data_IF_932996146077
#
_entry.id   IF_932996146077
#
_cell.length_a   1.000
_cell.length_b   1.000
_cell.length_c   1.000
_cell.angle_alpha   90.00
_cell.angle_beta   90.00
_cell.angle_gamma   90.00
#
_symmetry.space_group_name_H-M   'P 1'
#
loop_
_entity.id
_entity.type
_entity.pdbx_description
1 polymer ?
#
# COMPACT_ATOMS: atom_id res chain seq x y z
N UNK A 1 5.04 -15.48 -6.77
CA UNK A 1 5.01 -14.48 -7.77
C UNK A 1 6.57 -13.75 -7.05
N UNK A 2 6.94 -13.35 -6.18
CA UNK A 2 7.84 -12.22 -5.85
C UNK A 2 9.16 -12.54 -6.37
N UNK A 3 9.63 -14.14 -6.34
CA UNK A 3 10.99 -14.78 -6.86
C UNK A 3 10.62 -14.98 -8.15
N UNK A 4 9.76 -15.13 -9.10
CA UNK A 4 9.39 -14.68 -10.93
C UNK A 4 10.19 -13.48 -11.00
N UNK A 5 9.13 -12.13 -10.65
CA UNK A 5 9.48 -10.83 -11.00
C UNK A 5 10.11 -10.00 -10.17
N UNK A 6 11.18 -10.57 -9.49
CA UNK A 6 12.54 -10.20 -8.70
C UNK A 6 12.79 -8.87 -8.66
N UNK A 7 12.98 -8.61 -10.09
CA UNK A 7 13.66 -7.66 -10.45
C UNK A 7 12.37 -6.76 -10.87
N UNK A 8 11.31 -6.20 -11.17
CA UNK A 8 10.25 -5.69 -11.01
C UNK A 8 9.93 -5.15 -9.72
N UNK A 9 10.42 -6.02 -8.19
CA UNK A 9 9.48 -6.25 -6.96
C UNK A 9 10.48 -5.11 -6.93
N UNK A 10 12.11 -5.36 -7.19
CA UNK A 10 13.66 -4.55 -7.00
C UNK A 10 12.97 -3.00 -7.21
N UNK A 11 12.66 -2.95 -8.03
CA UNK A 11 12.39 -1.41 -9.39
C UNK A 11 11.18 -0.92 -8.56
N UNK A 12 10.43 -1.64 -7.55
CA UNK A 12 9.14 -0.93 -6.94
C UNK A 12 9.43 -0.83 -5.71
N UNK A 13 10.75 -1.40 -5.27
CA UNK A 13 11.18 -0.89 -3.74
C UNK A 13 12.36 -0.34 -3.29
N UNK A 14 13.20 -0.28 -4.05
CA UNK A 14 14.57 0.37 -4.27
C UNK A 14 14.82 1.68 -4.78
N UNK A 15 13.55 2.28 -4.75
CA UNK A 15 13.59 3.88 -5.32
C UNK A 15 14.41 4.91 -5.16
N UNK A 16 14.48 5.99 -6.03
CA UNK A 16 15.57 6.75 -5.70
C UNK A 16 14.82 7.71 -4.69
N UNK A 17 13.89 8.06 -4.53
CA UNK A 17 12.98 8.53 -3.47
C UNK A 17 12.97 7.93 -1.98
N UNK A 18 12.82 6.61 -2.13
CA UNK A 18 13.20 6.18 -0.73
C UNK A 18 14.46 5.76 -0.24
N UNK A 19 15.72 5.70 -1.05
CA UNK A 19 17.18 5.99 -0.85
C UNK A 19 17.07 7.30 -0.17
N UNK A 20 16.55 8.60 -0.65
CA UNK A 20 16.46 9.69 -0.23
C UNK A 20 15.64 10.23 0.90
N UNK A 21 15.13 9.89 1.32
CA UNK A 21 14.49 9.41 2.78
C UNK A 21 14.68 8.78 3.59
N UNK A 22 15.66 8.08 3.21
CA UNK A 22 16.63 6.66 4.44
C UNK A 22 18.07 8.00 4.34
N UNK A 23 18.66 8.65 3.77
CA UNK A 23 19.04 9.50 3.73
C UNK A 23 19.31 11.20 4.27
N UNK A 24 18.00 10.97 4.95
CA UNK A 24 17.10 12.35 5.11
C UNK A 24 17.45 13.41 4.57
N UNK A 25 17.49 13.16 2.95
CA UNK A 25 17.79 14.08 1.54
C UNK A 25 16.54 14.60 0.84
N UNK A 26 15.52 14.23 1.72
CA UNK A 26 13.65 14.73 0.93
C UNK A 26 13.74 16.34 1.66
N UNK A 27 13.29 17.54 0.62
CA UNK A 27 12.66 18.25 1.51
C UNK A 27 11.16 18.34 1.82
N UNK A 28 10.91 18.92 2.70
CA UNK A 28 9.38 19.18 3.05
C UNK A 28 8.49 19.30 1.90
N UNK A 29 8.94 20.13 0.60
CA UNK A 29 7.94 19.94 -0.08
C UNK A 29 8.07 18.43 -1.11
N UNK A 30 9.00 17.74 -1.29
CA UNK A 30 9.01 16.12 -1.42
C UNK A 30 8.37 15.81 -0.75
N UNK A 31 8.39 15.64 0.40
CA UNK A 31 8.09 14.48 1.59
C UNK A 31 6.32 15.09 1.45
N UNK A 32 6.03 16.62 1.61
CA UNK A 32 4.51 16.89 1.65
C UNK A 32 3.58 16.15 0.48
N UNK A 33 4.14 16.19 -0.93
CA UNK A 33 3.59 15.78 -1.99
C UNK A 33 3.44 14.50 -1.96
N UNK A 34 4.37 13.64 -1.73
CA UNK A 34 4.30 12.19 -1.51
C UNK A 34 3.34 11.51 -0.64
N UNK A 35 3.16 12.46 0.40
CA UNK A 35 1.97 11.71 1.96
C UNK A 35 1.11 12.37 1.31
N UNK A 36 0.57 13.65 0.73
CA UNK A 36 -0.53 13.90 -0.14
C UNK A 36 -1.06 12.64 -0.49
N UNK A 37 -0.19 11.99 -1.60
CA UNK A 37 -1.03 11.09 -2.56
C UNK A 37 -0.84 9.96 -1.87
N UNK A 38 -0.37 9.59 -0.69
CA UNK A 38 -0.67 8.01 0.21
C UNK A 38 -1.48 8.37 1.10
N UNK A 39 -2.08 9.69 1.40
CA UNK A 39 -2.80 9.96 2.32
C UNK A 39 -4.32 9.71 1.71
N UNK A 40 -4.10 10.19 0.14
CA UNK A 40 -5.73 10.04 -0.19
C UNK A 40 -6.17 8.43 -0.87
N UNK A 41 -4.62 8.00 -1.12
CA UNK A 41 -4.91 6.22 -1.06
C UNK A 41 -5.62 5.51 -0.32
N UNK A 42 -5.29 6.20 1.13
CA UNK A 42 -5.26 5.32 2.46
C UNK A 42 -6.39 5.60 2.73
N UNK A 43 -7.16 6.97 2.33
CA UNK A 43 -8.58 7.13 2.66
C UNK A 43 -9.61 7.18 1.70
N UNK A 44 -9.13 6.79 0.65
CA UNK A 44 -10.54 6.79 -0.84
C UNK A 44 -10.24 5.54 -1.29
N UNK A 45 -9.43 4.70 -1.59
CA UNK A 45 -8.64 3.39 -1.50
C UNK A 45 -9.11 2.15 -0.57
N UNK A 46 -7.70 2.39 -0.15
CA UNK A 46 -8.25 1.04 0.87
C UNK A 46 -9.22 0.62 2.00
N UNK A 47 -9.87 1.42 2.69
CA UNK A 47 -10.84 1.21 3.42
C UNK A 47 -12.23 0.62 2.59
N UNK A 48 -12.47 0.78 1.45
CA UNK A 48 -13.60 0.59 0.67
C UNK A 48 -12.92 -0.91 0.39
N UNK A 49 -11.83 -0.87 -0.18
CA UNK A 49 -11.37 -2.20 -1.01
C UNK A 49 -11.57 -3.17 0.25
N UNK A 50 -10.93 -3.12 1.77
CA UNK A 50 -11.29 -4.21 2.63
C UNK A 50 -12.81 -4.44 3.33
N UNK A 51 -13.41 -3.24 3.12
CA UNK A 51 -14.89 -2.83 3.13
C UNK A 51 -15.50 -4.03 2.35
N UNK A 52 -15.27 -4.33 1.02
CA UNK A 52 -15.67 -5.15 -0.11
C UNK A 52 -15.58 -6.43 0.21
N UNK A 53 -14.35 -6.95 0.80
CA UNK A 53 -13.64 -7.85 0.82
C UNK A 53 -14.49 -8.84 2.13
N UNK A 54 -14.49 -7.85 3.12
CA UNK A 54 -15.59 -8.41 4.29
C UNK A 54 -16.71 -8.67 4.22
N UNK A 55 -17.57 -7.88 3.34
CA UNK A 55 -19.25 -8.06 2.07
C UNK A 55 -18.94 -9.47 2.06
N UNK A 56 -17.98 -10.20 0.58
CA UNK A 56 -17.87 -10.74 0.17
C UNK A 56 -17.67 -12.59 1.07
N UNK A 57 -17.25 -12.21 1.98
CA UNK A 57 -16.99 -13.78 2.67
C UNK A 57 -18.04 -14.13 3.08
N UNK A 58 -17.81 -15.65 2.77
CA UNK A 58 -19.19 -16.97 2.62
C UNK A 58 -19.36 -16.73 4.17
N UNK A 59 -20.09 -16.56 4.61
CA UNK A 59 -20.57 -16.90 5.83
C UNK A 59 -21.85 -17.35 6.15
N UNK A 60 -22.52 -17.72 5.15
CA UNK A 60 -23.64 -18.79 4.52
C UNK A 60 -23.63 -20.11 5.46
N UNK A 61 -22.83 -20.72 5.61
CA UNK A 61 -22.72 -21.84 6.51
C UNK A 61 -21.96 -22.09 7.40
N UNK A 62 -21.98 -23.37 8.98
CA UNK A 62 -21.33 -23.09 9.87
C UNK A 62 -19.43 -23.67 9.30
N UNK A 63 -19.38 -24.24 8.65
CA UNK A 63 -18.20 -24.84 7.57
C UNK A 63 -17.50 -23.49 6.87
N UNK A 64 -18.50 -22.54 5.97
CA UNK A 64 -17.81 -21.41 5.63
C UNK A 64 -17.13 -20.25 6.78
N UNK A 65 -18.14 -20.48 7.74
CA UNK A 65 -17.94 -19.68 9.16
C UNK A 65 -16.49 -19.54 9.46
N UNK A 66 -16.28 -20.68 9.91
CA UNK A 66 -15.21 -21.21 10.55
C UNK A 66 -13.92 -21.19 9.47
N UNK A 67 -13.68 -20.98 7.90
CA UNK A 67 -13.27 -20.99 7.24
C UNK A 67 -12.64 -19.49 7.59
N UNK A 68 -13.89 -18.70 6.84
CA UNK A 68 -13.68 -17.34 7.22
C UNK A 68 -13.12 -16.63 8.62
N UNK A 69 -13.51 -17.04 9.53
CA UNK A 69 -13.14 -16.65 10.45
C UNK A 69 -11.97 -15.76 10.67
N UNK A 70 -10.70 -16.60 9.91
CA UNK A 70 -9.60 -16.29 10.35
C UNK A 70 -8.67 -15.23 8.75
N UNK A 71 -9.46 -15.09 7.72
CA UNK A 71 -10.10 -13.92 6.65
C UNK A 71 -10.16 -12.80 7.25
N UNK A 72 -11.41 -13.10 7.99
CA UNK A 72 -12.54 -12.08 8.71
C UNK A 72 -11.29 -10.85 9.73
N UNK A 73 -10.59 -11.96 10.40
CA UNK A 73 -9.82 -11.10 11.10
C UNK A 73 -8.61 -10.16 10.91
N UNK A 74 -7.95 -10.82 9.97
CA UNK A 74 -7.19 -10.23 9.15
C UNK A 74 -7.46 -8.98 8.79
N UNK A 75 -8.85 -9.63 7.80
CA UNK A 75 -9.05 -7.85 6.78
C UNK A 75 -9.81 -6.61 8.09
N UNK A 76 -9.92 -6.89 9.09
CA UNK A 76 -10.45 -6.58 10.53
C UNK A 76 -9.44 -5.85 11.02
N UNK A 77 -8.30 -6.25 11.32
CA UNK A 77 -6.62 -5.55 11.03
C UNK A 77 -6.50 -4.78 10.44
N UNK A 78 -6.71 -5.17 8.85
CA UNK A 78 -6.40 -4.20 7.98
C UNK A 78 -7.16 -2.85 8.16
N UNK A 79 -8.23 -3.18 8.22
CA UNK A 79 -9.21 -1.70 8.21
C UNK A 79 -8.87 -0.65 9.56
N UNK A 80 -8.87 -1.47 10.72
CA UNK A 80 -8.27 -1.04 11.81
C UNK A 80 -7.09 0.04 11.84
N UNK A 81 -6.08 -1.05 10.79
CA UNK A 81 -4.30 -0.34 10.91
C UNK A 81 -4.57 0.83 9.97
N UNK A 82 -5.17 0.56 8.68
CA UNK A 82 -5.16 1.80 7.81
C UNK A 82 -5.92 3.30 8.56
N UNK A 83 -6.75 3.18 9.15
CA UNK A 83 -7.66 3.85 9.79
C UNK A 83 -6.72 4.70 10.74
N UNK A 84 -5.74 3.80 12.09
CA UNK A 84 -4.69 4.24 12.39
C UNK A 84 -3.73 5.25 11.80
N UNK A 85 -3.29 4.78 10.34
CA UNK A 85 -2.19 5.43 9.44
C UNK A 85 -2.43 6.53 9.34
N UNK A 86 -4.07 6.59 8.77
CA UNK A 86 -4.65 7.93 8.10
C UNK A 86 -4.21 8.94 9.42
N UNK A 87 -5.02 8.54 10.55
CA UNK A 87 -4.77 9.45 11.94
C UNK A 87 -3.44 9.93 11.91
N UNK A 88 -2.03 8.98 12.03
CA UNK A 88 -1.32 9.28 11.75
C UNK A 88 -0.53 10.28 10.75
N UNK A 89 -0.83 10.03 9.48
CA UNK A 89 -0.53 11.28 8.72
C UNK A 89 -1.03 12.59 9.08
N UNK A 90 -2.14 12.24 9.80
CA UNK A 90 -2.75 13.69 9.99
C UNK A 90 -2.33 14.31 11.10
N UNK A 91 -1.62 13.59 12.22
CA UNK A 91 -1.01 14.05 13.07
C UNK A 91 0.85 14.65 12.86
N UNK A 92 1.23 14.09 11.47
CA UNK A 92 2.37 15.03 11.15
C UNK A 92 2.41 16.20 10.84
N UNK A 93 1.46 17.07 9.86
CA UNK A 93 1.01 18.14 9.40
C UNK A 93 1.52 19.06 10.74
N UNK A 94 0.67 19.14 12.03
CA UNK A 94 0.86 20.08 12.76
C UNK A 94 2.24 19.87 13.82
N UNK A 95 2.82 18.82 13.60
CA UNK A 95 4.29 18.46 14.37
C UNK A 95 5.12 19.24 13.26
N UNK A 96 4.92 19.01 12.26
CA UNK A 96 6.44 19.02 11.76
C UNK A 96 6.07 19.61 10.21
N UNK A 97 4.92 20.63 10.07
CA UNK A 97 4.70 21.79 9.12
C UNK A 97 4.83 21.13 7.64
N UNK A 98 3.98 19.33 7.62
CA UNK A 98 3.50 18.93 6.16
C UNK A 98 2.31 19.42 5.83
N UNK A 99 2.44 19.76 4.25
CA UNK A 99 1.00 20.14 3.92
C UNK A 99 0.97 18.73 3.27
N UNK A 100 -0.46 18.32 3.59
CA UNK A 100 -1.58 17.24 3.33
C UNK A 100 -2.56 17.44 2.02
N UNK A 101 -2.43 18.53 1.78
CA UNK A 101 -3.19 18.86 0.92
C UNK A 101 -2.84 18.97 -1.02
N UNK A 102 -1.44 19.15 -0.74
CA UNK A 102 -0.64 19.74 -1.36
C UNK A 102 -1.08 19.36 -3.18
N UNK A 103 -1.57 19.93 -4.11
CA UNK A 103 -1.64 19.53 -5.15
C UNK A 103 -0.44 19.04 -6.09
N UNK A 104 -0.43 18.10 -6.86
CA UNK A 104 0.09 17.94 -7.68
C UNK A 104 0.01 19.04 -9.04
N UNK A 105 0.79 18.90 -9.81
CA UNK A 105 1.29 19.89 -11.08
C UNK A 105 0.59 19.83 -11.79
N UNK A 106 -0.30 20.75 -13.41
CA UNK A 106 -1.20 20.55 -14.07
C UNK A 106 -1.03 19.60 -14.81
N UNK A 107 0.01 19.06 -15.16
CA UNK A 107 0.08 17.77 -15.93
C UNK A 107 -0.01 16.62 -15.48
N UNK A 108 0.44 16.34 -14.58
CA UNK A 108 0.26 15.60 -13.46
C UNK A 108 -0.89 15.19 -12.58
N UNK A 109 -1.95 16.10 -12.32
CA UNK A 109 -3.22 16.39 -12.04
C UNK A 109 -3.93 15.13 -12.85
N UNK A 110 -5.09 14.09 -12.09
CA UNK A 110 -5.86 13.83 -12.67
C UNK A 110 -6.68 14.84 -12.57
N UNK A 111 -8.13 14.48 -13.89
CA UNK A 111 -9.35 15.34 -13.92
C UNK A 111 -10.68 15.31 -12.78
N UNK A 112 -10.42 14.09 -11.95
CA UNK A 112 -11.08 13.75 -10.97
C UNK A 112 -10.51 13.86 -9.38
N UNK A 113 -11.87 14.47 -8.38
CA UNK A 113 -11.25 14.51 -7.36
C UNK A 113 -10.50 16.18 -6.93
N UNK A 114 -11.10 17.00 -7.63
CA UNK A 114 -10.36 18.50 -7.28
C UNK A 114 -9.28 18.48 -7.67
N UNK A 115 -8.53 17.62 -8.20
CA UNK A 115 -7.03 18.07 -8.73
C UNK A 115 -6.11 17.73 -8.13
N UNK A 116 -6.79 16.72 -6.19
CA UNK A 116 -5.74 16.29 -5.66
C UNK A 116 -4.75 15.10 -5.80
N UNK A 117 -5.60 14.16 -6.58
CA UNK A 117 -4.83 13.25 -6.85
C UNK A 117 -3.77 12.90 -8.41
N UNK A 118 -2.56 12.49 -8.11
CA UNK A 118 -1.77 11.95 -9.26
C UNK A 118 -2.69 10.47 -10.27
N UNK A 119 -2.61 10.75 -11.59
CA UNK A 119 -3.16 10.26 -12.52
C UNK A 119 -2.38 8.40 -11.46
N UNK A 120 -1.68 8.14 -11.16
CA UNK A 120 -0.73 7.20 -10.59
C UNK A 120 -2.04 6.53 -9.50
N UNK A 121 -1.87 7.53 -8.37
CA UNK A 121 -3.02 7.67 -7.41
C UNK A 121 -4.27 7.20 -7.41
N UNK A 122 -4.63 7.58 -8.78
CA UNK A 122 -6.24 7.52 -9.00
C UNK A 122 -6.46 6.44 -9.27
N UNK A 123 -5.35 5.49 -10.18
CA UNK A 123 -5.63 4.28 -10.66
C UNK A 123 -5.47 3.50 -9.72
N UNK A 124 -4.19 3.72 -8.98
CA UNK A 124 -4.71 2.82 -7.66
C UNK A 124 -5.63 2.52 -6.55
N UNK A 125 -5.96 3.76 -6.62
CA UNK A 125 -7.84 3.91 -5.85
C UNK A 125 -8.81 3.12 -6.58
N UNK A 126 -8.98 3.14 -8.40
CA UNK A 126 -9.59 2.22 -8.93
C UNK A 126 -9.63 0.48 -9.29
N UNK A 127 -7.80 0.71 -8.92
CA UNK A 127 -7.77 -0.93 -8.64
C UNK A 127 -8.17 -1.51 -7.59
N UNK A 128 -8.18 -0.96 -6.36
CA UNK A 128 -9.02 -1.32 -4.99
C UNK A 128 -10.35 -1.29 -4.96
N UNK A 129 -10.88 -0.21 -5.85
CA UNK A 129 -12.88 -0.31 -5.56
C UNK A 129 -13.07 -1.51 -6.91
N UNK A 130 -12.56 -1.34 -7.82
CA UNK A 130 -12.83 -2.61 -9.05
C UNK A 130 -11.97 -4.11 -8.07
N UNK A 131 -11.20 -4.10 -7.76
CA UNK A 131 -11.07 -5.48 -7.04
C UNK A 131 -11.54 -5.94 -6.02
N UNK A 132 -12.09 -4.94 -5.14
CA UNK A 132 -12.87 -5.08 -4.10
C UNK A 132 -14.57 -5.40 -4.88
N UNK A 133 -14.99 -4.71 -5.70
CA UNK A 133 -16.33 -5.09 -6.16
C UNK A 133 -16.31 -6.33 -6.41
N UNK A 134 -15.30 -6.79 -7.09
CA UNK A 134 -15.50 -8.14 -7.96
C UNK A 134 -15.41 -8.98 -7.03
N UNK A 135 -15.01 -9.07 -5.57
CA UNK A 135 -14.28 -10.13 -4.29
C UNK A 135 -15.75 -10.82 -4.15
N UNK A 136 -17.03 -11.12 -4.83
CA UNK A 136 -18.04 -11.79 -4.65
C UNK A 136 -18.63 -12.83 -6.23
N UNK A 137 -17.42 -12.50 -7.12
CA UNK A 137 -18.24 -13.01 -8.43
C UNK A 137 -17.91 -14.36 -8.40
N UNK A 138 -18.95 -14.95 -9.58
CA UNK A 138 -19.21 -16.13 -9.34
C UNK A 138 -17.72 -17.08 -10.09
N UNK A 139 -16.92 -18.01 -9.30
CA UNK A 139 -15.78 -18.59 -9.49
C UNK A 139 -14.91 -17.66 -9.59
N UNK A 140 -14.63 -16.79 -8.15
CA UNK A 140 -13.46 -16.20 -8.08
C UNK A 140 -13.99 -15.16 -7.03
N UNK A 141 -12.05 -14.06 -6.80
CA UNK A 141 -12.68 -12.74 -6.74
C UNK A 141 -11.70 -12.23 -5.56
N UNK A 142 -12.16 -13.80 -4.38
CA UNK A 142 -11.32 -13.05 -2.87
C UNK A 142 -9.95 -13.33 -3.00
N UNK A 143 -9.94 -14.25 -3.94
CA UNK A 143 -8.06 -15.04 -4.33
C UNK A 143 -7.74 -13.82 -4.82
N UNK A 144 -7.65 -12.84 -5.61
CA UNK A 144 -7.49 -11.67 -6.10
C UNK A 144 -7.19 -10.49 -5.61
N UNK A 145 -8.12 -9.87 -4.23
CA UNK A 145 -8.52 -9.47 -3.41
C UNK A 145 -6.90 -9.45 -2.34
N UNK A 146 -7.26 -10.63 -2.08
CA UNK A 146 -5.79 -11.06 -1.07
C UNK A 146 -4.94 -11.02 -1.53
N UNK A 147 -4.81 -11.28 -2.76
CA UNK A 147 -3.34 -10.89 -3.43
C UNK A 147 -2.87 -9.62 -3.82
N UNK A 148 -4.17 -8.94 -3.79
CA UNK A 148 -3.89 -7.59 -3.54
C UNK A 148 -3.35 -7.00 -2.53
N UNK A 149 -3.99 -7.24 -1.25
CA UNK A 149 -3.90 -6.47 0.23
C UNK A 149 -2.39 -7.72 0.42
N UNK A 150 -1.85 -8.52 0.08
CA UNK A 150 -0.53 -8.96 0.51
C UNK A 150 -0.05 -8.69 -0.54
N UNK A 151 0.24 -8.12 -2.11
CA UNK A 151 0.90 -7.28 -2.77
C UNK A 151 1.89 -5.77 -2.04
N UNK A 152 0.52 -5.28 -1.58
CA UNK A 152 0.55 -3.74 -1.21
C UNK A 152 1.32 -3.73 0.26
N UNK A 153 1.09 -4.30 1.07
CA UNK A 153 1.95 -4.61 1.99
C UNK A 153 3.05 -5.04 2.29
N UNK A 154 3.60 -5.80 1.40
CA UNK A 154 4.55 -6.42 1.11
C UNK A 154 5.46 -5.84 0.69
N UNK A 155 5.34 -5.32 -0.55
CA UNK A 155 6.33 -4.11 -1.00
C UNK A 155 6.27 -2.86 0.14
N UNK A 156 5.32 -2.57 0.50
CA UNK A 156 5.32 -1.33 0.92
C UNK A 156 6.54 -1.69 2.10
N UNK A 157 6.38 -2.86 2.88
CA UNK A 157 7.28 -2.80 4.25
C UNK A 157 8.93 -3.00 3.26
N UNK A 158 8.71 -3.77 2.20
CA UNK A 158 10.21 -4.00 1.59
C UNK A 158 10.75 -2.77 0.80
N UNK A 159 10.09 -1.75 0.50
CA UNK A 159 10.47 -0.36 0.43
C UNK A 159 11.18 0.40 1.57
N UNK A 160 10.31 0.35 2.81
CA UNK A 160 10.55 1.00 3.97
C UNK A 160 11.58 0.97 4.54
N UNK A 161 12.19 -0.89 4.79
CA UNK A 161 13.02 -1.60 5.24
C UNK A 161 14.45 -1.14 4.36
N UNK A 162 14.42 -1.11 2.66
CA UNK A 162 15.48 -0.10 2.22
C UNK A 162 15.55 0.81 2.72
N UNK A 163 14.31 1.52 2.57
CA UNK A 163 14.69 3.40 3.10
C UNK A 163 15.58 3.12 4.65
N UNK A 164 15.41 2.38 5.50
CA UNK A 164 15.67 2.10 6.86
C UNK A 164 17.24 1.48 6.75
N UNK A 165 17.97 0.59 5.59
CA UNK A 165 19.68 0.80 5.35
C UNK A 165 20.32 1.86 5.06
N UNK A 166 19.86 2.85 4.87
CA UNK A 166 20.28 4.15 4.65
C UNK A 166 20.32 5.01 5.93
N UNK A 167 21.63 5.46 5.60
CA UNK A 167 21.85 6.25 7.31
C UNK A 167 22.22 8.15 6.92
N UNK A 168 21.34 8.66 7.75
CA UNK A 168 21.40 10.33 7.71
C UNK A 168 23.01 10.95 7.47
N UNK A 169 22.57 11.70 6.27
CA UNK A 169 23.46 12.63 5.40
C UNK A 169 24.32 13.53 6.55
N UNK A 170 25.31 14.02 6.03
CA UNK A 170 25.64 15.33 6.74
C UNK A 170 25.03 16.58 6.26
N UNK A 171 24.46 16.29 5.05
CA UNK A 171 23.52 17.52 4.06
C UNK A 171 21.99 17.06 4.31
N UNK A 172 21.48 16.45 5.40
CA UNK A 172 20.46 16.16 5.64
C UNK A 172 19.48 17.97 5.91
N UNK A 173 18.12 17.50 5.07
CA UNK A 173 17.17 18.58 5.39
C UNK A 173 17.07 18.75 6.71
N UNK A 174 15.64 19.72 6.62
CA UNK A 174 15.96 20.70 7.81
C UNK A 174 15.18 19.51 9.19
N UNK A 175 15.86 20.14 10.28
CA UNK A 175 15.12 19.02 11.78
C UNK A 175 13.93 18.47 11.47
N UNK A 176 12.78 19.32 11.49
CA UNK A 176 11.30 18.83 10.97
C UNK A 176 11.11 18.13 10.46
N UNK A 177 11.91 18.03 9.25
CA UNK A 177 11.86 16.76 8.06
C UNK A 177 12.31 15.92 8.66
N UNK A 178 13.20 15.90 8.48
CA UNK A 178 14.55 14.74 9.19
C UNK A 178 13.68 14.00 10.13
N UNK A 179 13.03 14.57 11.36
CA UNK A 179 12.66 13.80 12.62
C UNK A 179 11.10 13.09 11.80
N UNK A 180 10.39 13.76 10.96
CA UNK A 180 8.95 13.41 10.15
C UNK A 180 9.51 11.70 9.29
N UNK A 181 10.68 11.69 8.96
CA UNK A 181 11.09 10.74 8.24
C UNK A 181 11.47 9.61 8.82
N UNK A 182 12.04 10.00 9.93
CA UNK A 182 12.22 9.36 11.19
C UNK A 182 10.74 8.55 11.54
N UNK A 183 10.20 9.19 11.68
CA UNK A 183 8.20 8.26 12.34
C UNK A 183 8.02 7.69 11.21
N UNK A 184 7.90 8.07 10.02
CA UNK A 184 7.80 7.13 9.04
C UNK A 184 8.55 5.80 8.69
N UNK A 185 9.67 6.07 8.41
CA UNK A 185 10.51 4.88 8.50
C UNK A 185 10.56 3.75 9.62
N UNK A 186 9.98 4.01 11.15
CA UNK A 186 9.62 3.48 11.76
C UNK A 186 8.62 2.42 12.03
N UNK A 187 7.19 3.61 11.19
CA UNK A 187 6.00 3.04 11.04
C UNK A 187 5.60 2.14 10.37
N UNK A 188 6.56 1.66 9.13
CA UNK A 188 6.49 0.61 8.36
C UNK A 188 7.71 -0.37 8.70
N UNK A 189 8.46 -0.63 9.60
CA UNK A 189 9.61 -1.12 9.67
C UNK A 189 9.35 -1.97 11.19
N UNK A 190 8.72 -1.91 12.13
CA UNK A 190 8.51 -2.16 13.23
C UNK A 190 7.57 -3.75 13.37
N UNK A 191 8.13 -4.10 14.47
CA UNK A 191 7.44 -5.81 14.02
C UNK A 191 6.21 -6.05 14.13
N UNK A 192 5.09 -4.77 14.40
CA UNK A 192 3.90 -5.31 14.59
C UNK A 192 3.59 -5.12 13.02
N UNK A 193 3.82 -4.22 12.34
CA UNK A 193 3.64 -4.46 10.86
C UNK A 193 3.97 -5.36 9.95
N UNK A 194 5.71 -6.14 10.01
CA UNK A 194 6.05 -7.09 9.57
C UNK A 194 5.08 -8.23 10.10
N UNK A 195 4.55 -8.61 11.19
CA UNK A 195 3.90 -9.57 11.38
C UNK A 195 2.16 -9.20 10.72
N UNK A 196 2.14 -8.05 10.21
CA UNK A 196 0.48 -8.30 9.73
C UNK A 196 0.79 -8.73 8.72
N UNK A 197 2.56 -8.16 7.73
CA UNK A 197 2.63 -8.54 6.26
C UNK A 197 2.60 -10.25 6.24
N UNK A 198 3.05 -10.69 6.99
CA UNK A 198 3.21 -12.18 7.61
C UNK A 198 1.82 -12.92 7.65
N UNK A 199 0.94 -12.36 7.98
CA UNK A 199 -0.32 -12.33 8.35
C UNK A 199 -1.10 -12.38 6.85
N UNK A 200 -0.88 -11.40 6.00
CA UNK A 200 -1.13 -11.59 4.67
C UNK A 200 -0.72 -12.54 3.62
N UNK A 201 0.15 -12.96 4.12
CA UNK A 201 1.33 -13.90 3.27
C UNK A 201 1.05 -15.12 3.59
N UNK A 202 0.34 -15.43 4.62
CA UNK A 202 -0.24 -17.11 4.74
C UNK A 202 -1.40 -16.86 4.59
N UNK A 203 -2.36 -16.00 4.75
CA UNK A 203 -3.75 -15.64 3.59
C UNK A 203 -3.24 -15.93 2.02
N UNK A 204 -2.29 -15.63 1.52
CA UNK A 204 -2.28 -16.11 0.01
C UNK A 204 -1.72 -17.19 -0.39
N UNK A 205 -1.06 -18.02 0.45
CA UNK A 205 -0.58 -19.38 0.72
C UNK A 205 -1.91 -20.12 0.78
N UNK A 206 -2.31 -20.12 2.03
CA UNK A 206 -3.61 -20.86 1.82
C UNK A 206 -4.82 -20.92 1.11
N UNK A 207 -4.41 -19.93 0.00
CA UNK A 207 -5.14 -20.39 -1.26
C UNK A 207 -4.87 -21.69 -2.19
N UNK A 208 -3.26 -21.69 -2.10
CA UNK A 208 -2.59 -22.92 -2.94
C UNK A 208 -2.97 -22.85 -4.11
N UNK A 209 -2.65 -21.53 -4.89
CA UNK A 209 -2.78 -21.45 -5.96
C UNK A 209 -1.87 -21.89 -6.99
N UNK A 210 -1.73 -22.81 -8.01
CA UNK A 210 -1.29 -23.77 -9.04
C UNK A 210 -0.89 -22.57 -10.20
N UNK A 211 0.10 -22.92 -10.80
CA UNK A 211 1.20 -22.37 -11.58
C UNK A 211 -0.03 -22.60 -12.93
N UNK A 212 -0.69 -21.89 -13.91
CA UNK A 212 -1.22 -22.22 -14.83
C UNK A 212 -2.33 -22.89 -15.01
N UNK A 213 -3.07 -22.14 -13.73
CA UNK A 213 -4.72 -22.61 -13.71
C UNK A 213 -4.95 -20.87 -13.61
N UNK A 214 -6.17 -21.21 -14.12
CA UNK A 214 -7.28 -19.98 -13.98
C UNK A 214 -6.95 -18.78 -13.01
N UNK A 215 -7.09 -19.30 -12.03
CA UNK A 215 -7.02 -18.89 -10.47
C UNK A 215 -5.86 -17.70 -10.42
N UNK A 216 -4.68 -19.26 -10.56
CA UNK A 216 -3.05 -18.30 -10.78
C UNK A 216 -3.33 -17.41 -11.86
N UNK A 217 -3.19 -17.16 -12.89
CA UNK A 217 -3.17 -16.02 -14.30
C UNK A 217 -4.30 -14.94 -13.83
N UNK A 218 -5.20 -14.90 -12.74
CA UNK A 218 -6.49 -13.84 -12.13
C UNK A 218 -5.60 -12.99 -11.23
N UNK A 219 -4.56 -13.93 -10.08
CA UNK A 219 -3.97 -13.50 -9.14
C UNK A 219 -2.54 -12.88 -9.68
N UNK A 220 -2.20 -13.84 -10.56
CA UNK A 220 -0.43 -12.86 -11.41
C UNK A 220 -1.08 -11.34 -11.91
N UNK A 221 -2.10 -11.63 -12.61
CA UNK A 221 -2.65 -10.38 -13.40
C UNK A 221 -2.74 -8.86 -12.26
N UNK A 222 -3.13 -9.10 -11.13
CA UNK A 222 -3.15 -8.53 -9.80
C UNK A 222 -1.90 -8.23 -9.81
N UNK A 223 -1.18 -8.96 -9.50
CA UNK A 223 0.09 -8.74 -8.51
C UNK A 223 1.20 -7.98 -9.34
N UNK A 224 0.47 -8.10 -10.59
CA UNK A 224 1.59 -7.66 -12.23
C UNK A 224 1.54 -6.02 -11.88
N UNK A 225 -0.02 -5.61 -11.62
CA UNK A 225 -0.54 -4.65 -12.00
C UNK A 225 -0.24 -3.71 -10.89
N UNK A 226 -0.61 -4.46 -10.03
CA UNK A 226 -0.22 -3.70 -8.17
C UNK A 226 1.44 -3.46 -8.62
N UNK A 227 2.46 -4.02 -8.77
CA UNK A 227 3.56 -4.02 -9.00
C UNK A 227 4.02 -2.71 -10.05
N UNK A 228 3.15 -2.60 -11.06
CA UNK A 228 3.18 -2.04 -12.09
C UNK A 228 3.15 -0.37 -11.48
N UNK A 229 1.77 -0.14 -10.76
CA UNK A 229 1.73 0.89 -10.05
C UNK A 229 2.26 1.38 -8.63
N UNK A 230 2.87 0.16 -8.09
CA UNK A 230 3.97 0.82 -7.10
C UNK A 230 5.21 1.57 -7.65
N UNK A 231 5.77 0.87 -8.65
CA UNK A 231 6.74 1.97 -9.42
C UNK A 231 6.91 3.31 -9.18
N UNK A 232 5.76 3.53 -10.11
CA UNK A 232 5.20 5.04 -10.26
C UNK A 232 4.89 5.81 -9.55
N UNK A 233 4.12 5.10 -8.08
CA UNK A 233 3.75 6.03 -7.17
C UNK A 233 4.43 6.60 -6.47
N UNK A 234 6.04 6.24 -6.35
CA UNK A 234 6.90 6.85 -5.59
C UNK A 234 7.06 8.43 -6.54
N UNK A 235 7.38 9.79 -5.81
CA UNK A 235 7.75 10.88 -7.31
C UNK A 235 8.79 11.20 -7.81
N UNK A 236 9.21 11.16 -8.47
CA UNK A 236 10.70 11.95 -8.89
C UNK A 236 11.48 12.69 -8.35
N UNK A 237 12.98 12.17 -8.05
CA UNK A 237 13.76 13.02 -7.53
C UNK A 237 13.96 14.09 -8.53
#
# INVERSE_FOLDING_TARGET
>A
MLERYAQEVRVATEHPFLAAAGKHELSSEQLSTWLTQDRCYALHGYPKFIASLISALPLSSPAHQSASQSTLALLSYAMSNIHREVGFFDSLSPRFGLDLARRPGAQQAGSLQGGLMRVETKAYVDLLIATGAEANRNGGGMEEGLVLLWTMEKLYNQAWLFAATHSATPSATDEKTSAALTELIDNWTNAEFAEFVAKCEEAVEKLQLEEGTPEWDRAEEIFKYTLYLEQRFWPGM
#
